data_IF_302294446773
#
_entry.id   IF_302294446773
#
_cell.length_a   1.000
_cell.length_b   1.000
_cell.length_c   1.000
_cell.angle_alpha   90.00
_cell.angle_beta   90.00
_cell.angle_gamma   90.00
#
_symmetry.space_group_name_H-M   'P 1'
#
loop_
_entity.id
_entity.type
_entity.pdbx_description
1 polymer ?
#
# COMPACT_ATOMS: atom_id res chain seq x y z
N UNK A 1 -34.71 3.41 17.12
CA UNK A 1 -34.46 1.94 16.48
C UNK A 1 -33.54 0.99 16.96
N UNK A 2 -34.08 -0.10 16.96
CA UNK A 2 -32.96 -1.26 17.84
C UNK A 2 -32.14 -1.24 16.59
N UNK A 3 -30.39 -1.70 17.06
CA UNK A 3 -29.69 -2.42 16.25
C UNK A 3 -30.05 -3.68 15.93
N UNK A 4 -30.85 -4.54 16.60
CA UNK A 4 -30.92 -5.51 16.13
C UNK A 4 -31.79 -6.02 15.36
N UNK A 5 -32.48 -4.68 14.75
CA UNK A 5 -33.35 -4.61 13.31
C UNK A 5 -32.82 -4.23 12.32
N UNK A 6 -31.41 -3.96 12.16
CA UNK A 6 -30.64 -3.15 11.20
C UNK A 6 -30.31 -4.02 10.02
N UNK A 7 -30.27 -3.99 9.06
CA UNK A 7 -29.68 -4.86 7.87
C UNK A 7 -28.18 -4.01 7.75
N UNK A 8 -27.67 -4.83 7.12
CA UNK A 8 -25.88 -4.96 6.79
C UNK A 8 -25.84 -3.32 6.32
N UNK A 9 -26.62 -2.91 5.28
CA UNK A 9 -26.71 -1.78 4.88
C UNK A 9 -26.68 -0.34 5.44
N UNK A 10 -27.89 -0.74 6.63
CA UNK A 10 -28.01 0.47 7.04
C UNK A 10 -26.81 0.37 7.98
N UNK A 11 -26.21 -0.95 8.57
CA UNK A 11 -25.01 -0.60 9.42
C UNK A 11 -23.91 -0.11 8.72
N UNK A 12 -23.67 -0.10 7.77
CA UNK A 12 -22.44 0.45 6.83
C UNK A 12 -22.41 1.27 6.31
N UNK A 13 -23.39 2.11 6.63
CA UNK A 13 -23.96 3.84 7.00
C UNK A 13 -23.17 4.15 8.12
N UNK A 14 -23.45 3.28 9.25
CA UNK A 14 -23.00 3.87 10.22
C UNK A 14 -21.32 3.74 10.42
N UNK A 15 -20.43 2.42 9.66
CA UNK A 15 -19.50 2.71 10.19
C UNK A 15 -18.32 3.45 10.45
N UNK A 16 -18.49 4.97 9.82
CA UNK A 16 -17.90 5.64 10.30
C UNK A 16 -18.16 6.71 11.43
N UNK A 17 -19.29 6.30 12.00
CA UNK A 17 -19.41 6.65 13.41
C UNK A 17 -19.49 5.43 14.59
N UNK A 18 -19.07 4.64 14.54
CA UNK A 18 -18.80 3.30 14.97
C UNK A 18 -17.52 2.46 14.68
N UNK A 19 -16.42 2.84 15.64
CA UNK A 19 -15.46 2.47 15.66
C UNK A 19 -14.93 0.80 15.62
N UNK A 20 -15.99 -0.01 16.29
CA UNK A 20 -15.90 -1.17 16.25
C UNK A 20 -16.23 -1.84 14.78
N UNK A 21 -17.06 -1.56 14.08
CA UNK A 21 -17.16 -1.78 12.89
C UNK A 21 -16.45 -1.53 12.20
N UNK A 22 -15.76 -0.17 11.91
CA UNK A 22 -14.35 0.21 10.67
C UNK A 22 -14.29 -0.61 9.94
N UNK A 23 -14.99 -0.77 8.42
CA UNK A 23 -14.67 -1.25 7.38
C UNK A 23 -14.80 -2.41 7.52
N UNK A 24 -15.69 -3.17 8.57
CA UNK A 24 -16.26 -4.31 8.58
C UNK A 24 -16.97 -4.95 8.11
N UNK A 25 -18.24 -4.26 8.26
CA UNK A 25 -19.72 -4.40 6.57
C UNK A 25 -19.13 -4.34 5.76
N UNK A 26 -18.57 -3.21 5.18
CA UNK A 26 -17.72 -2.77 3.69
C UNK A 26 -16.91 -4.07 3.48
N UNK A 27 -16.20 -4.27 4.02
CA UNK A 27 -15.93 -5.90 3.87
C UNK A 27 -16.57 -6.93 3.40
N UNK A 28 -17.26 -7.58 3.82
CA UNK A 28 -18.79 -8.10 3.97
C UNK A 28 -19.16 -7.92 2.63
N UNK A 29 -19.65 -7.02 2.60
CA UNK A 29 -20.89 -6.30 1.45
C UNK A 29 -19.55 -6.18 -0.15
N UNK A 30 -18.77 -6.13 -0.34
CA UNK A 30 -17.85 -6.40 -1.47
C UNK A 30 -18.11 -7.60 -2.36
N UNK A 31 -18.40 -7.31 -3.30
CA UNK A 31 -19.38 -8.25 -4.11
C UNK A 31 -18.35 -8.36 -5.34
N UNK A 32 -17.80 -7.45 -5.97
CA UNK A 32 -17.37 -7.49 -7.35
C UNK A 32 -15.66 -7.36 -6.88
N UNK A 33 -15.02 -7.48 -7.73
CA UNK A 33 -13.52 -7.03 -7.90
C UNK A 33 -13.54 -5.53 -7.64
N UNK A 34 -13.84 -5.03 -8.30
CA UNK A 34 -13.93 -3.20 -7.47
C UNK A 34 -14.11 -2.58 -6.73
N UNK A 35 -15.50 -3.59 -6.00
CA UNK A 35 -16.05 -3.12 -4.07
C UNK A 35 -14.53 -3.95 -3.49
N UNK A 36 -13.64 -4.58 -3.87
CA UNK A 36 -12.99 -5.03 -3.14
C UNK A 36 -11.58 -5.00 -3.41
N UNK A 37 -11.27 -4.19 -4.64
CA UNK A 37 -9.76 -2.92 -4.56
C UNK A 37 -10.39 -2.35 -3.56
N UNK A 38 -11.49 -1.42 -4.22
CA UNK A 38 -11.96 0.42 -3.03
C UNK A 38 -11.72 0.08 -1.70
N UNK A 39 -12.04 -1.40 -0.85
CA UNK A 39 -12.33 -1.52 0.45
C UNK A 39 -10.87 -1.38 0.61
N UNK A 40 -10.18 -2.40 -0.08
CA UNK A 40 -9.06 -3.01 0.51
C UNK A 40 -7.82 -1.81 0.31
N UNK A 41 -8.19 -0.82 -0.53
CA UNK A 41 -7.14 0.05 -0.22
C UNK A 41 -7.28 1.34 0.24
N UNK A 42 -8.83 1.23 1.49
CA UNK A 42 -9.14 2.28 2.10
C UNK A 42 -8.24 1.56 3.48
N UNK A 43 -8.27 -0.08 3.76
CA UNK A 43 -7.73 -0.70 4.68
C UNK A 43 -6.23 -0.19 4.55
N UNK A 44 -5.32 -0.69 3.92
CA UNK A 44 -4.19 -0.36 3.28
C UNK A 44 -4.02 1.30 4.19
N UNK A 45 -4.94 2.14 3.70
CA UNK A 45 -4.34 3.29 3.96
C UNK A 45 -4.37 3.73 5.60
N UNK A 46 -5.61 3.66 5.95
CA UNK A 46 -5.39 3.22 7.44
C UNK A 46 -4.51 2.07 8.36
N UNK A 47 -3.66 1.29 8.11
CA UNK A 47 -2.89 0.61 8.22
C UNK A 47 -1.37 1.53 7.96
N UNK A 48 -0.87 1.99 6.47
CA UNK A 48 -0.21 3.23 6.51
C UNK A 48 -0.14 4.47 7.47
N UNK A 49 -0.95 4.62 7.47
CA UNK A 49 -1.62 5.97 8.15
C UNK A 49 -1.43 6.08 9.93
N UNK A 50 -1.35 4.84 10.55
CA UNK A 50 -0.57 3.90 11.84
C UNK A 50 0.74 3.96 11.63
N UNK A 51 1.21 3.29 11.02
CA UNK A 51 2.76 3.42 10.69
C UNK A 51 3.18 4.86 10.64
N UNK A 52 2.48 5.69 10.06
CA UNK A 52 3.21 6.76 10.02
C UNK A 52 3.05 7.53 11.34
N UNK A 53 2.40 7.24 12.41
CA UNK A 53 2.18 7.90 13.70
C UNK A 53 3.50 7.83 14.60
N UNK A 54 4.28 6.89 14.28
CA UNK A 54 5.29 6.32 15.02
C UNK A 54 6.52 5.95 14.29
N UNK A 55 6.96 7.01 12.92
CA UNK A 55 8.01 6.60 12.47
C UNK A 55 9.66 6.04 12.88
N UNK A 56 9.66 6.38 14.65
CA UNK A 56 10.76 6.45 15.61
C UNK A 56 10.72 5.01 15.97
N UNK A 57 10.08 4.13 15.47
CA UNK A 57 10.06 2.67 15.78
C UNK A 57 10.60 1.80 14.86
N UNK A 58 10.65 2.30 13.30
CA UNK A 58 11.34 2.22 12.35
C UNK A 58 13.14 2.40 11.84
N UNK A 59 13.63 2.80 12.71
CA UNK A 59 14.62 3.42 12.51
C UNK A 59 16.05 2.89 11.92
N UNK A 60 15.83 1.80 13.57
CA UNK A 60 16.68 0.89 13.64
C UNK A 60 16.74 -0.34 12.83
N UNK A 61 15.64 -1.01 12.22
CA UNK A 61 15.66 -2.13 11.06
C UNK A 61 14.91 -1.56 10.43
N UNK A 62 15.33 -1.19 9.31
CA UNK A 62 14.56 -0.64 8.24
C UNK A 62 15.08 -1.91 7.05
N UNK A 63 13.95 -2.90 7.28
CA UNK A 63 14.06 -4.00 6.41
C UNK A 63 12.91 -4.08 5.66
N UNK A 64 12.85 -4.46 4.49
CA UNK A 64 11.44 -4.52 3.52
C UNK A 64 10.58 -5.53 4.15
N UNK A 65 11.17 -6.73 4.27
CA UNK A 65 10.29 -7.84 4.75
C UNK A 65 9.52 -7.77 6.22
N UNK A 66 10.12 -7.41 7.23
CA UNK A 66 9.53 -6.28 8.38
C UNK A 66 8.78 -6.12 8.20
N UNK A 67 8.67 -4.77 7.04
CA UNK A 67 7.22 -3.50 7.43
C UNK A 67 6.28 -4.23 6.65
N UNK A 68 6.62 -5.01 5.83
CA UNK A 68 5.34 -5.87 4.76
C UNK A 68 4.51 -6.68 5.67
N UNK A 69 5.47 -7.42 6.32
CA UNK A 69 4.77 -8.53 6.88
C UNK A 69 3.90 -8.30 8.41
N UNK A 70 4.56 -6.70 8.77
CA UNK A 70 3.35 -6.07 9.79
C UNK A 70 2.17 -5.22 8.99
N UNK A 71 2.03 -5.08 7.86
CA UNK A 71 0.89 -4.72 6.76
C UNK A 71 -0.05 -6.26 6.86
N UNK A 72 0.69 -7.20 6.71
CA UNK A 72 0.06 -8.56 6.37
C UNK A 72 -0.43 -9.05 7.29
N UNK A 73 0.25 -8.66 8.31
CA UNK A 73 -0.87 -9.05 10.18
C UNK A 73 -1.77 -8.14 10.02
N UNK A 74 -2.03 -6.99 9.80
CA UNK A 74 -2.99 -6.34 10.18
C UNK A 74 -4.02 -6.90 9.41
N UNK A 75 -3.65 -6.66 7.64
CA UNK A 75 -4.58 -7.02 6.84
C UNK A 75 -5.22 -8.64 7.36
N UNK A 76 -4.74 -9.52 7.99
CA UNK A 76 -5.08 -10.81 7.93
C UNK A 76 -6.15 -10.77 9.68
N UNK A 77 -5.64 -9.72 10.30
CA UNK A 77 -6.85 -9.27 11.91
C UNK A 77 -8.26 -8.70 11.12
N UNK A 78 -8.34 -7.85 10.08
CA UNK A 78 -8.72 -7.19 9.69
C UNK A 78 -9.90 -8.52 8.43
N UNK A 79 -9.07 -9.67 8.35
CA UNK A 79 -9.95 -10.73 7.92
C UNK A 79 -9.65 -11.21 6.54
N UNK A 80 -9.18 -10.65 5.77
CA UNK A 80 -8.11 -10.80 4.18
C UNK A 80 -7.29 -11.93 4.39
N UNK A 81 -7.19 -12.58 3.46
CA UNK A 81 -6.39 -13.98 3.18
C UNK A 81 -5.36 -13.29 2.64
N UNK A 82 -4.22 -12.89 3.44
CA UNK A 82 -3.22 -11.36 3.28
C UNK A 82 -2.16 -13.36 3.70
N UNK A 83 -0.85 -12.81 2.59
CA UNK A 83 0.67 -13.90 2.97
C UNK A 83 1.57 -12.78 2.10
N UNK A 84 3.01 -13.33 2.71
CA UNK A 84 3.83 -12.81 2.31
C UNK A 84 4.96 -13.72 2.23
N UNK A 85 5.96 -13.32 1.19
CA UNK A 85 6.89 -14.10 0.52
C UNK A 85 6.13 -15.34 -0.37
N UNK A 86 4.69 -15.38 -1.51
CA UNK A 86 4.62 -16.01 -2.15
C UNK A 86 4.43 -15.98 -3.15
N UNK A 87 4.63 -17.51 -3.46
CA UNK A 87 5.11 -18.02 -4.95
C UNK A 87 4.19 -17.93 -5.74
N UNK A 88 4.38 -16.67 -6.56
CA UNK A 88 3.52 -16.34 -7.72
C UNK A 88 3.96 -16.05 -9.15
N UNK A 89 4.53 -16.66 -9.63
CA UNK A 89 5.18 -16.35 -10.73
C UNK A 89 7.09 -15.58 -10.22
N UNK A 90 7.36 -15.82 -9.07
CA UNK A 90 8.30 -15.60 -8.15
C UNK A 90 7.68 -15.46 -6.95
N UNK A 91 8.38 -14.31 -6.08
CA UNK A 91 8.17 -14.41 -4.45
C UNK A 91 7.92 -13.00 -4.61
N UNK A 92 6.37 -13.00 -3.86
CA UNK A 92 5.70 -11.85 -3.71
C UNK A 92 5.59 -11.33 -2.59
N UNK A 93 5.77 -9.84 -2.58
CA UNK A 93 5.83 -9.11 -0.81
C UNK A 93 4.69 -8.95 -0.14
N UNK A 94 3.58 -8.85 -0.97
CA UNK A 94 2.03 -8.76 -0.25
C UNK A 94 1.36 -9.41 -1.31
N UNK A 95 0.45 -10.55 -1.15
CA UNK A 95 -0.54 -11.04 -1.39
C UNK A 95 -1.87 -10.87 -1.03
N UNK A 96 -3.44 -10.47 -1.58
CA UNK A 96 -4.35 -10.44 -0.49
C UNK A 96 -5.17 -11.03 -1.79
N UNK A 97 -6.31 -12.10 -0.67
CA UNK A 97 -7.33 -13.01 -1.96
C UNK A 97 -8.46 -12.23 -1.03
N UNK A 98 -9.20 -12.53 -2.09
CA UNK A 98 -10.96 -12.29 -1.59
C UNK A 98 -11.51 -13.53 -2.56
N UNK A 99 -12.05 -14.81 -2.25
CA UNK A 99 -12.41 -15.64 -3.40
C UNK A 99 -11.41 -16.15 -4.34
N UNK A 100 -11.96 -15.81 -6.06
CA UNK A 100 -11.41 -15.52 -7.09
C UNK A 100 -10.43 -14.64 -7.21
N UNK A 101 -10.84 -13.12 -6.71
CA UNK A 101 -9.87 -11.88 -6.64
C UNK A 101 -8.64 -11.95 -5.76
N UNK A 102 -7.63 -11.60 -6.42
CA UNK A 102 -6.52 -11.19 -6.30
C UNK A 102 -5.69 -9.88 -6.58
N UNK A 103 -5.24 -9.46 -5.02
CA UNK A 103 -3.93 -8.10 -5.33
C UNK A 103 -2.52 -8.67 -4.94
N UNK A 104 -1.81 -7.94 -5.87
CA UNK A 104 -0.62 -8.31 -5.76
C UNK A 104 -0.22 -7.60 -5.50
N UNK A 105 0.41 -6.52 -4.00
CA UNK A 105 1.46 -5.78 -4.01
C UNK A 105 3.16 -5.56 -3.73
N UNK A 106 3.64 -5.10 -4.03
CA UNK A 106 5.38 -4.95 -4.29
C UNK A 106 5.70 -4.22 -3.17
N UNK A 107 6.63 -3.98 -2.49
CA UNK A 107 7.15 -3.32 -1.49
C UNK A 107 8.96 -3.09 -1.57
N UNK A 108 9.20 -1.51 -2.06
CA UNK A 108 10.45 -1.13 -1.35
C UNK A 108 11.01 -0.03 -0.83
N UNK A 109 11.56 0.18 0.21
CA UNK A 109 12.45 1.02 0.29
C UNK A 109 13.07 1.87 -0.52
N UNK A 110 13.01 3.07 -0.67
CA UNK A 110 13.35 4.15 -1.14
C UNK A 110 14.80 4.33 -1.31
N UNK A 111 15.75 4.22 -2.17
CA UNK A 111 16.98 4.20 -2.29
C UNK A 111 17.80 5.24 -3.37
N UNK A 112 16.72 4.54 -4.32
CA UNK A 112 16.76 5.24 -6.09
C UNK A 112 15.77 5.15 -6.58
N UNK A 113 15.62 5.70 -7.91
CA UNK A 113 13.99 5.12 -8.69
C UNK A 113 14.52 4.14 -9.90
N UNK A 114 15.68 3.59 -9.76
CA UNK A 114 16.04 2.24 -10.72
C UNK A 114 15.70 1.42 -9.88
N UNK A 115 16.06 1.30 -8.57
CA UNK A 115 14.91 0.35 -7.29
C UNK A 115 13.87 0.05 -7.41
N UNK A 116 12.70 1.39 -7.54
CA UNK A 116 11.54 1.28 -7.55
C UNK A 116 11.57 0.83 -8.84
N UNK A 117 11.79 0.84 -10.02
CA UNK A 117 11.59 0.60 -10.98
C UNK A 117 11.81 -0.89 -11.35
N UNK A 118 12.83 -1.80 -10.44
CA UNK A 118 12.94 -2.95 -10.47
C UNK A 118 11.58 -3.57 -10.31
N UNK A 119 11.04 -3.14 -8.49
CA UNK A 119 9.77 -3.40 -8.01
C UNK A 119 8.72 -3.12 -8.98
N UNK A 120 8.94 -2.19 -9.59
CA UNK A 120 7.25 -2.17 -10.56
C UNK A 120 7.44 -3.18 -11.73
N UNK A 121 8.77 -3.78 -12.08
CA UNK A 121 8.51 -4.30 -13.17
C UNK A 121 8.13 -6.01 -12.72
N UNK A 122 8.74 -6.21 -11.33
CA UNK A 122 8.47 -7.55 -10.67
C UNK A 122 6.84 -7.43 -10.94
N UNK A 123 6.23 -6.69 -10.50
CA UNK A 123 4.68 -6.41 -9.87
C UNK A 123 3.92 -7.01 -11.78
N UNK A 124 4.81 -6.28 -12.74
CA UNK A 124 3.96 -6.14 -13.99
C UNK A 124 4.13 -8.00 -14.90
N UNK A 125 5.68 -8.19 -14.38
CA UNK A 125 5.97 -9.18 -15.34
C UNK A 125 6.00 -10.35 -14.76
N UNK A 126 5.67 -10.60 -13.22
CA UNK A 126 6.48 -11.56 -12.52
C UNK A 126 5.01 -12.06 -12.30
N UNK A 127 4.07 -11.60 -11.59
CA UNK A 127 3.09 -11.82 -10.34
C UNK A 127 2.07 -11.82 -11.07
N UNK A 128 1.33 -10.65 -11.54
CA UNK A 128 0.10 -10.36 -12.27
C UNK A 128 0.05 -10.88 -13.20
N UNK A 129 -1.41 -11.39 -13.77
CA UNK A 129 -1.88 -11.88 -14.86
C UNK A 129 -2.33 -10.43 -15.75
N UNK A 130 -3.27 -9.65 -15.09
CA UNK A 130 -3.59 -8.90 -15.86
C UNK A 130 -4.84 -8.84 -16.13
N UNK A 131 -5.66 -9.61 -15.94
CA UNK A 131 -6.84 -10.38 -15.81
C UNK A 131 -8.10 -9.67 -15.11
N UNK A 132 -9.11 -10.08 -15.26
CA UNK A 132 -9.87 -9.45 -14.83
C UNK A 132 -10.71 -8.94 -13.35
N UNK A 133 -9.60 -10.23 -12.46
CA UNK A 133 -10.03 -10.92 -11.27
C UNK A 133 -8.55 -10.29 -10.68
N UNK A 134 -7.26 -9.85 -11.68
CA UNK A 134 -5.86 -9.34 -10.67
C UNK A 134 -5.75 -7.89 -11.50
N UNK A 135 -6.09 -7.31 -12.15
CA UNK A 135 -5.97 -6.27 -12.73
C UNK A 135 -5.49 -4.47 -12.17
N UNK A 136 -5.53 -4.59 -10.41
CA UNK A 136 -4.83 -3.97 -10.05
C UNK A 136 -3.57 -4.27 -9.48
N UNK A 137 -3.01 -3.50 -8.91
CA UNK A 137 -1.72 -4.00 -8.07
C UNK A 137 -1.41 -2.89 -6.84
N UNK A 138 -0.17 -3.09 -6.23
CA UNK A 138 0.00 -1.49 -5.35
C UNK A 138 1.81 -1.87 -5.70
N UNK A 139 2.10 -0.70 -5.41
CA UNK A 139 3.77 -0.09 -4.82
C UNK A 139 4.41 0.59 -3.57
N UNK A 140 4.55 -0.39 -2.61
CA UNK A 140 4.38 0.54 -1.28
C UNK A 140 5.91 0.73 -1.46
N UNK A 141 6.03 2.12 -1.11
CA UNK A 141 7.12 2.40 -0.88
C UNK A 141 7.74 2.99 0.46
N UNK A 142 8.33 2.79 1.26
CA UNK A 142 9.16 3.10 2.11
C UNK A 142 10.12 4.06 2.38
N UNK A 143 10.09 5.39 2.84
CA UNK A 143 10.57 6.44 2.47
C UNK A 143 11.28 7.13 3.89
N UNK A 144 12.11 7.11 4.21
CA UNK A 144 13.20 7.04 5.30
C UNK A 144 13.85 8.31 5.22
N UNK A 145 13.92 9.01 3.75
CA UNK A 145 14.37 10.41 3.77
C UNK A 145 13.33 11.92 3.75
N UNK A 146 14.38 12.62 3.57
CA UNK A 146 13.25 14.06 3.80
C UNK A 146 12.18 14.04 2.72
N UNK A 147 11.01 15.04 2.82
CA UNK A 147 10.34 15.57 1.32
C UNK A 147 9.97 14.62 0.51
N UNK A 148 9.18 14.00 1.14
CA UNK A 148 8.61 12.53 0.32
C UNK A 148 7.60 12.91 -0.73
N UNK A 149 6.99 14.08 -0.74
CA UNK A 149 6.65 14.62 -1.92
C UNK A 149 7.85 15.17 -3.17
N UNK A 150 9.04 15.09 -2.58
CA UNK A 150 9.55 15.34 -3.82
C UNK A 150 10.08 14.04 -4.44
N UNK A 151 10.00 12.79 -3.66
CA UNK A 151 10.44 11.60 -3.69
C UNK A 151 9.44 10.75 -4.84
N UNK A 152 7.72 11.26 -4.44
CA UNK A 152 6.89 10.93 -5.22
C UNK A 152 7.11 11.74 -6.27
N UNK A 153 6.77 12.86 -6.22
CA UNK A 153 6.95 13.70 -8.01
C UNK A 153 7.89 13.15 -9.06
N UNK A 154 9.61 12.69 -8.58
CA UNK A 154 10.72 12.38 -9.78
C UNK A 154 10.35 10.91 -9.77
N UNK A 155 9.55 10.05 -8.87
CA UNK A 155 9.11 8.53 -9.18
C UNK A 155 8.44 8.44 -10.42
N UNK A 156 6.92 9.93 -10.55
CA UNK A 156 6.19 9.47 -10.85
C UNK A 156 6.68 10.33 -12.66
N UNK A 157 7.68 11.17 -12.77
CA UNK A 157 8.24 11.55 -13.87
C UNK A 157 9.21 10.56 -14.72
N UNK A 158 10.01 9.80 -13.38
CA UNK A 158 11.01 8.42 -14.11
C UNK A 158 9.78 7.39 -14.57
N UNK A 159 8.70 7.27 -14.06
CA UNK A 159 7.97 6.28 -14.70
C UNK A 159 7.45 6.38 -16.46
N UNK A 160 7.45 7.79 -16.41
CA UNK A 160 7.10 8.91 -17.57
C UNK A 160 7.54 8.42 -18.52
N UNK A 161 9.08 8.25 -17.94
CA UNK A 161 9.96 8.14 -19.39
C UNK A 161 9.99 6.76 -19.71
N UNK A 162 9.57 5.65 -18.93
CA UNK A 162 9.88 4.69 -19.19
C UNK A 162 8.92 3.87 -20.76
N UNK A 163 8.30 4.63 -21.45
CA UNK A 163 7.39 4.56 -22.29
C UNK A 163 6.84 2.85 -22.71
N UNK A 164 6.19 3.33 -21.17
CA UNK A 164 5.07 1.53 -21.00
C UNK A 164 3.80 2.37 -21.91
N UNK A 165 3.67 0.79 -22.75
CA UNK A 165 2.42 1.30 -23.81
C UNK A 165 0.79 2.19 -22.64
N UNK A 166 0.02 2.88 -23.47
CA UNK A 166 -0.91 3.94 -23.19
C UNK A 166 -0.47 3.87 -21.85
N UNK A 167 0.39 4.23 -21.20
CA UNK A 167 0.64 5.18 -20.26
C UNK A 167 -0.09 6.07 -19.94
N UNK A 168 -0.66 6.06 -18.68
CA UNK A 168 -1.45 7.15 -17.84
C UNK A 168 -1.06 7.61 -16.50
N UNK A 169 -1.56 8.72 -15.46
CA UNK A 169 -1.63 8.36 -14.38
C UNK A 169 -2.70 9.95 -13.94
N UNK A 170 -2.82 9.28 -12.41
CA UNK A 170 -4.21 9.89 -11.87
C UNK A 170 -3.61 10.23 -10.07
N UNK A 171 -3.65 11.34 -9.78
CA UNK A 171 -3.47 11.90 -8.39
C UNK A 171 -4.76 10.96 -7.51
N UNK A 172 -4.25 10.05 -6.62
CA UNK A 172 -5.15 9.97 -5.40
C UNK A 172 -6.03 10.42 -4.28
N UNK A 173 -7.05 10.76 -4.44
CA UNK A 173 -8.20 11.68 -3.99
C UNK A 173 -8.03 12.00 -2.17
N UNK A 174 -7.89 10.70 -1.51
CA UNK A 174 -7.78 10.38 -0.36
C UNK A 174 -6.52 10.35 0.01
N UNK A 175 -5.07 9.83 -0.12
CA UNK A 175 -3.75 10.79 0.12
C UNK A 175 -3.00 11.14 -1.05
N UNK A 176 -2.69 12.57 -0.69
CA UNK A 176 -2.44 13.62 -1.68
C UNK A 176 -0.72 13.02 -2.05
N UNK A 177 -0.02 12.47 -1.62
CA UNK A 177 1.52 11.64 -2.05
C UNK A 177 1.15 10.56 -2.85
N UNK A 178 0.40 10.15 -2.63
CA UNK A 178 -0.08 8.92 -3.78
C UNK A 178 -1.04 9.20 -4.74
N UNK A 179 -0.34 8.32 -5.78
CA UNK A 179 -1.30 8.33 -7.27
C UNK A 179 -1.10 7.01 -7.87
N UNK A 180 -2.10 6.59 -8.77
CA UNK A 180 -2.22 5.93 -9.74
C UNK A 180 -1.40 5.95 -11.10
N UNK A 181 -1.11 4.68 -11.88
CA UNK A 181 -0.90 4.60 -12.92
C UNK A 181 -0.95 3.33 -13.57
N UNK A 182 -1.68 3.96 -15.26
CA UNK A 182 -2.19 2.34 -16.17
C UNK A 182 -1.29 2.58 -16.87
N UNK A 183 -1.37 1.25 -17.55
CA UNK A 183 -1.07 0.82 -18.68
C UNK A 183 -1.23 -0.63 -19.28
N UNK A 184 -0.69 -0.66 -20.45
CA UNK A 184 -0.93 -1.98 -20.83
C UNK A 184 -0.20 -3.30 -20.22
N UNK A 185 -0.55 -4.33 -19.47
CA UNK A 185 0.00 -5.61 -19.20
C UNK A 185 0.73 -6.26 -20.05
N UNK A 186 1.78 -6.76 -20.44
CA UNK A 186 2.57 -7.23 -21.28
C UNK A 186 2.37 -8.55 -21.87
N UNK A 187 1.63 -9.30 -20.69
CA UNK A 187 0.96 -10.92 -20.90
C UNK A 187 -0.34 -10.68 -21.02
N UNK A 188 -1.23 -10.16 -20.74
CA UNK A 188 -2.44 -9.64 -20.91
C UNK A 188 -3.07 -9.00 -22.12
N UNK A 189 -2.34 -8.26 -22.45
CA UNK A 189 -2.97 -7.12 -23.42
C UNK A 189 -3.98 -6.28 -22.66
N UNK A 190 -4.14 -6.03 -21.77
CA UNK A 190 -5.26 -5.24 -20.64
C UNK A 190 -4.55 -4.18 -20.08
N UNK A 191 -5.53 -3.49 -19.17
CA UNK A 191 -5.13 -2.24 -18.52
C UNK A 191 -4.87 -2.93 -17.28
N UNK A 192 -3.70 -2.45 -16.73
CA UNK A 192 -3.17 -2.47 -15.59
C UNK A 192 -3.30 -1.37 -15.01
N UNK A 193 -3.60 -1.60 -13.37
CA UNK A 193 -3.30 -0.07 -12.85
C UNK A 193 -2.62 -0.73 -11.32
N UNK A 194 -1.42 0.75 -11.08
CA UNK A 194 -0.38 0.18 -10.27
C UNK A 194 -0.91 1.12 -9.04
N UNK A 195 -1.12 1.33 -7.76
CA UNK A 195 -1.46 2.27 -7.19
C UNK A 195 -0.06 2.48 -6.63
N UNK A 196 0.43 3.60 -6.34
CA UNK A 196 2.29 4.19 -5.93
C UNK A 196 1.73 4.69 -4.52
N UNK A 197 2.20 3.70 -3.03
CA UNK A 197 1.75 4.85 -2.43
C UNK A 197 3.14 4.40 -0.99
N UNK A 198 3.32 5.84 -1.17
CA UNK A 198 4.18 6.29 0.06
C UNK A 198 3.46 6.08 1.34
N UNK A 199 4.89 5.70 2.25
CA UNK A 199 4.75 5.29 3.45
C UNK A 199 6.30 6.49 4.37
N UNK A 200 5.66 7.08 4.98
CA UNK A 200 5.93 8.16 5.72
C UNK A 200 7.27 7.77 6.49
N UNK A 201 8.12 7.20 6.86
CA UNK A 201 9.08 6.63 8.30
C UNK A 201 10.46 8.22 8.08
N UNK A 202 10.73 8.78 7.59
CA UNK A 202 11.52 10.07 8.07
C UNK A 202 11.49 10.27 9.27
N UNK A 203 12.45 10.37 10.40
CA UNK A 203 12.31 10.88 11.58
C UNK A 203 13.33 11.69 12.05
N UNK A 204 13.66 12.96 12.16
CA UNK A 204 14.55 13.45 12.60
C UNK A 204 14.10 14.69 13.73
N UNK A 205 13.74 14.29 14.40
CA UNK A 205 13.25 15.65 15.61
C UNK A 205 14.42 16.65 15.70
N UNK A 206 14.29 17.96 15.52
CA UNK A 206 15.28 19.14 16.13
C UNK A 206 14.75 19.79 17.11
N UNK A 207 14.39 19.34 18.14
CA UNK A 207 13.86 19.87 19.17
C UNK A 207 15.28 19.56 20.19
N UNK A 208 15.29 20.42 21.64
CA UNK A 208 16.51 20.15 22.36
C UNK A 208 16.96 18.75 23.19
N UNK A 209 15.68 18.35 23.54
CA UNK A 209 15.20 17.06 24.10
C UNK A 209 16.20 15.59 23.30
N UNK A 210 15.27 15.84 21.94
CA UNK A 210 16.61 14.82 20.75
C UNK A 210 17.49 15.10 20.38
N UNK A 211 17.92 16.32 20.55
CA UNK A 211 19.40 16.54 19.76
C UNK A 211 20.05 15.70 21.55
N UNK A 212 19.68 16.18 23.23
CA UNK A 212 20.22 15.31 24.00
C UNK A 212 20.63 13.73 24.22
N UNK A 213 19.19 13.55 23.91
CA UNK A 213 19.84 12.19 23.95
C UNK A 213 20.45 11.53 22.42
N UNK A 214 20.75 12.25 21.64
CA UNK A 214 21.62 11.98 20.16
C UNK A 214 23.06 12.23 21.09
N UNK A 215 23.85 13.04 21.78
CA UNK A 215 24.73 13.15 22.56
C UNK A 215 24.77 12.17 23.25
N UNK A 216 24.15 11.55 24.15
CA UNK A 216 24.47 10.63 25.24
C UNK A 216 24.03 9.58 24.24
N UNK A 217 24.09 8.88 23.27
CA UNK A 217 23.74 7.71 22.23
C UNK A 217 25.32 7.76 21.80
N UNK A 218 25.86 8.59 21.33
CA UNK A 218 27.30 9.06 20.51
C UNK A 218 28.23 8.83 22.09
N UNK A 219 28.30 8.65 23.18
CA UNK A 219 29.13 8.62 24.39
C UNK A 219 29.30 7.12 24.95
N UNK A 220 28.12 6.72 24.60
CA UNK A 220 28.55 5.19 24.85
C UNK A 220 28.67 4.17 24.13
#
# INVERSE_FOLDING_TARGET
MSIENLTLLELQKLEGNIPELDGFISRILAKTYDDFIDVLYKDIDTIIFTKEENPELYQLDKKEDRLTVEIMQQLRRMGYQASHDTKIGGHADLVVKKKEYIWIGEAKIHKDYEYLWQGFQQLNTRYSTGDCNQKDGGLLIYIFVQNTKSVMEKWQEYLSAKNLINYAYFFCRKRSLAFFSTHIHDSSGQVFTVRHMPIILHFSPKDKSAMRAKLEKKKG
#
